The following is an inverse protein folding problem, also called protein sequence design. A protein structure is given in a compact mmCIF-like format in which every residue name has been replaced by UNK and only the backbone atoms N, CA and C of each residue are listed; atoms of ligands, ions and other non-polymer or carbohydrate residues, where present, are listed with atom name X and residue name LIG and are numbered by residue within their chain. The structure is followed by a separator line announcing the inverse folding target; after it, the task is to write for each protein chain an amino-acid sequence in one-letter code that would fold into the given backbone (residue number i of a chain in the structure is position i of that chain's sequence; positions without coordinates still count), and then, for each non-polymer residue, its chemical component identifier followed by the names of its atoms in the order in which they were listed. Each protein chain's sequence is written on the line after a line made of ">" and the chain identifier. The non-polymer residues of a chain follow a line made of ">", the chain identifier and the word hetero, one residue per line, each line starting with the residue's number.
data_IF_017521317097
#
_entry.id   IF_017521317097
#
_cell.length_a   1.000
_cell.length_b   1.000
_cell.length_c   1.000
_cell.angle_alpha   90.00
_cell.angle_beta   90.00
_cell.angle_gamma   90.00
#
_symmetry.space_group_name_H-M   'P 1'
#
loop_
_entity.id
_entity.type
_entity.pdbx_description
1 polymer ?
#
# COMPACT_ATOMS: atom_id res chain seq x y z
N UNK A 1 73.41 -1.21 36.32
CA UNK A 1 72.10 -1.14 36.66
C UNK A 1 71.87 -1.25 35.76
N UNK A 2 70.88 -2.66 35.62
CA UNK A 2 70.34 -3.07 34.20
C UNK A 2 68.76 -2.73 34.03
N UNK A 3 68.62 -2.20 32.98
CA UNK A 3 67.27 -2.15 32.61
C UNK A 3 66.25 -3.26 31.68
N UNK A 4 65.51 -3.54 32.22
CA UNK A 4 65.45 -4.96 31.09
C UNK A 4 64.24 -4.29 30.31
N UNK A 5 64.18 -4.35 29.02
CA UNK A 5 63.19 -4.03 28.23
C UNK A 5 61.93 -4.97 28.05
N UNK A 6 60.85 -5.40 28.17
CA UNK A 6 59.93 -5.95 28.12
C UNK A 6 58.92 -5.24 27.25
N UNK A 7 59.26 -6.26 25.51
CA UNK A 7 58.38 -6.52 24.56
C UNK A 7 57.09 -6.76 25.02
N UNK A 8 55.97 -6.23 24.95
CA UNK A 8 54.84 -6.76 25.30
C UNK A 8 54.36 -6.91 23.80
N UNK A 9 54.36 -8.21 23.04
CA UNK A 9 53.22 -8.46 21.82
C UNK A 9 51.93 -8.64 22.04
N UNK A 10 51.23 -7.26 21.94
CA UNK A 10 49.83 -7.19 21.41
C UNK A 10 49.18 -7.99 20.62
N UNK A 11 49.21 -9.11 20.24
CA UNK A 11 48.54 -9.54 18.90
C UNK A 11 46.73 -9.20 18.96
N UNK A 12 47.19 -8.31 17.30
CA UNK A 12 46.27 -7.84 16.84
C UNK A 12 44.87 -9.32 16.55
N UNK A 13 43.57 -9.52 17.48
CA UNK A 13 42.35 -10.50 16.95
C UNK A 13 41.47 -9.19 17.34
N UNK A 14 41.58 -8.99 16.08
CA UNK A 14 40.29 -7.98 15.60
C UNK A 14 39.53 -8.33 14.24
N UNK A 15 39.05 -9.14 13.93
CA UNK A 15 38.05 -9.37 12.90
C UNK A 15 37.03 -10.49 12.17
N UNK A 16 36.76 -10.40 11.48
CA UNK A 16 35.14 -11.06 10.90
C UNK A 16 34.32 -11.52 12.10
N UNK A 17 33.59 -10.58 12.57
CA UNK A 17 31.97 -11.34 12.74
C UNK A 17 31.09 -10.03 12.18
N UNK A 18 31.15 -9.25 11.03
CA UNK A 18 29.98 -8.69 10.51
C UNK A 18 29.64 -9.13 9.59
N UNK A 19 29.81 -10.64 8.48
CA UNK A 19 28.86 -11.16 7.78
C UNK A 19 28.15 -12.14 7.80
N UNK A 20 28.10 -12.67 9.22
CA UNK A 20 26.97 -13.66 9.61
C UNK A 20 25.55 -13.14 9.73
N UNK A 21 25.65 -12.13 10.66
CA UNK A 21 24.49 -11.27 10.57
C UNK A 21 23.31 -10.48 9.94
N UNK A 22 24.10 -10.43 8.19
CA UNK A 22 23.15 -9.84 7.18
C UNK A 22 23.06 -11.19 6.16
N UNK A 23 23.21 -12.25 6.38
CA UNK A 23 22.91 -14.07 5.61
C UNK A 23 21.67 -13.93 6.27
N UNK A 24 21.32 -14.10 7.93
CA UNK A 24 19.98 -14.38 8.38
C UNK A 24 18.90 -14.30 8.02
N UNK A 25 18.99 -12.57 8.07
CA UNK A 25 17.52 -11.83 7.19
C UNK A 25 17.23 -12.30 5.97
N UNK A 26 18.15 -12.00 5.46
CA UNK A 26 17.49 -12.78 3.91
C UNK A 26 17.03 -14.05 3.40
N UNK A 27 17.01 -14.93 4.29
CA UNK A 27 16.24 -16.39 3.84
C UNK A 27 15.00 -16.28 4.73
N UNK A 28 14.41 -14.80 5.67
CA UNK A 28 13.19 -15.14 6.11
C UNK A 28 11.99 -15.14 5.12
N UNK A 29 12.02 -14.55 4.27
CA UNK A 29 11.20 -13.83 3.81
C UNK A 29 10.54 -14.03 2.19
N UNK A 30 10.11 -15.30 2.13
CA UNK A 30 9.66 -15.80 1.06
C UNK A 30 7.70 -15.27 0.24
N UNK A 31 7.96 -14.86 -0.65
CA UNK A 31 6.78 -14.67 -1.10
C UNK A 31 6.60 -14.75 -2.53
N UNK A 32 5.46 -15.39 -2.99
CA UNK A 32 5.29 -16.21 -4.02
C UNK A 32 5.07 -14.58 -5.35
N UNK A 33 5.95 -13.97 -5.92
CA UNK A 33 6.50 -12.76 -6.85
C UNK A 33 5.73 -13.54 -8.06
N UNK A 34 5.07 -12.71 -8.63
CA UNK A 34 4.45 -12.86 -10.20
C UNK A 34 5.36 -12.42 -11.26
N UNK A 35 5.70 -12.17 -11.85
CA UNK A 35 6.35 -11.19 -13.30
C UNK A 35 5.20 -10.61 -13.83
N UNK A 36 5.90 -9.60 -14.24
CA UNK A 36 4.51 -8.44 -15.67
C UNK A 36 4.64 -9.94 -17.24
N UNK A 37 3.58 -9.10 -17.57
CA UNK A 37 3.34 -9.62 -18.98
C UNK A 37 1.89 -11.30 -18.71
N UNK A 38 1.32 -10.92 -17.39
CA UNK A 38 0.48 -12.06 -17.21
C UNK A 38 -0.61 -11.63 -16.41
N UNK A 39 -1.88 -12.49 -16.86
CA UNK A 39 -2.87 -11.61 -16.14
C UNK A 39 -2.75 -11.87 -14.82
N UNK A 40 -3.07 -11.04 -13.98
CA UNK A 40 -3.11 -11.61 -11.99
C UNK A 40 -4.61 -11.58 -11.48
N UNK A 41 -4.80 -12.39 -11.05
CA UNK A 41 -6.14 -11.78 -10.11
C UNK A 41 -6.34 -11.03 -8.81
N UNK A 42 -6.96 -10.17 -8.89
CA UNK A 42 -7.39 -9.35 -7.96
C UNK A 42 -8.43 -9.62 -6.92
N UNK A 43 -7.92 -10.53 -5.84
CA UNK A 43 -9.44 -11.29 -5.42
C UNK A 43 -9.94 -11.87 -6.38
N UNK A 44 -11.35 -11.88 -5.95
CA UNK A 44 -12.52 -12.68 -6.62
C UNK A 44 -13.23 -11.65 -7.41
N UNK A 45 -12.68 -10.74 -7.50
CA UNK A 45 -13.76 -9.36 -8.31
C UNK A 45 -13.10 -8.56 -9.42
N UNK A 46 -11.73 -8.99 -9.84
CA UNK A 46 -11.44 -8.32 -10.37
C UNK A 46 -9.91 -9.04 -10.94
N UNK A 47 -9.42 -9.05 -13.01
CA UNK A 47 -8.30 -9.22 -13.00
C UNK A 47 -7.53 -7.95 -13.40
N UNK A 48 -6.31 -8.09 -13.68
CA UNK A 48 -5.29 -7.36 -13.84
C UNK A 48 -4.52 -7.70 -14.82
N UNK A 49 -4.68 -6.86 -16.20
CA UNK A 49 -3.47 -7.93 -17.17
C UNK A 49 -2.14 -6.56 -16.72
N UNK A 50 -1.40 -7.46 -15.73
CA UNK A 50 0.08 -6.97 -15.80
C UNK A 50 0.92 -6.25 -16.59
N UNK A 51 1.59 -5.38 -17.00
CA UNK A 51 2.70 -4.77 -17.93
C UNK A 51 3.59 -5.51 -17.34
N UNK A 52 4.61 -5.30 -18.41
CA UNK A 52 6.03 -6.32 -18.44
C UNK A 52 6.99 -5.45 -17.22
N UNK A 53 6.34 -4.34 -16.87
CA UNK A 53 7.76 -3.55 -16.15
C UNK A 53 7.48 -3.18 -14.46
N UNK A 54 6.10 -4.42 -14.03
CA UNK A 54 5.47 -4.44 -13.04
C UNK A 54 6.31 -6.02 -12.52
N UNK A 55 6.24 -6.39 -11.58
CA UNK A 55 5.54 -7.20 -10.37
C UNK A 55 4.64 -7.22 -9.36
N UNK A 56 3.85 -8.50 -8.93
CA UNK A 56 2.84 -8.75 -8.39
C UNK A 56 2.98 -9.48 -7.10
N UNK A 57 2.25 -9.03 -5.75
CA UNK A 57 1.95 -10.14 -5.02
C UNK A 57 0.63 -10.31 -4.62
N UNK A 58 0.01 -11.40 -4.52
CA UNK A 58 -1.26 -11.84 -4.04
C UNK A 58 -1.95 -11.04 -2.50
N UNK A 59 -3.18 -10.96 -2.38
CA UNK A 59 -3.49 -11.04 -1.49
C UNK A 59 -2.69 -10.91 0.06
N UNK A 60 -2.65 -12.37 0.24
CA UNK A 60 -1.91 -13.31 1.43
C UNK A 60 -0.52 -12.89 1.34
N UNK A 61 0.10 -12.78 0.10
CA UNK A 61 1.79 -12.41 0.55
C UNK A 61 1.63 -10.55 0.38
N UNK A 62 1.03 -9.61 0.15
CA UNK A 62 0.81 -8.56 0.62
C UNK A 62 0.52 -8.18 2.36
N UNK A 63 -0.39 -8.75 2.31
CA UNK A 63 -0.70 -8.99 4.15
C UNK A 63 0.65 -9.35 4.67
N UNK A 64 1.10 -10.76 4.39
CA UNK A 64 2.38 -11.29 5.11
C UNK A 64 3.97 -10.46 5.08
N UNK A 65 3.49 -9.38 3.70
CA UNK A 65 4.50 -8.88 3.46
C UNK A 65 4.79 -7.53 4.72
N UNK A 66 3.35 -7.19 4.27
CA UNK A 66 2.86 -5.89 5.49
C UNK A 66 3.39 -6.04 6.99
N UNK A 67 3.20 -7.58 7.20
CA UNK A 67 3.13 -8.29 8.73
C UNK A 67 5.08 -7.94 8.77
N UNK A 68 5.78 -8.41 7.87
CA UNK A 68 7.14 -8.61 8.14
C UNK A 68 7.87 -7.36 8.84
N UNK A 69 7.06 -6.73 7.62
CA UNK A 69 7.93 -4.94 7.43
C UNK A 69 6.92 -4.12 9.27
N UNK A 70 6.72 -4.36 9.75
CA UNK A 70 5.69 -4.27 10.83
C UNK A 70 4.47 -3.58 10.71
N UNK A 71 4.19 -3.23 9.62
CA UNK A 71 2.96 -2.97 9.31
C UNK A 71 1.28 -3.36 9.73
N UNK A 72 0.89 -2.69 9.97
CA UNK A 72 -0.54 -3.75 10.32
C UNK A 72 -2.28 -3.71 8.85
N UNK A 73 -1.81 -5.01 8.33
CA UNK A 73 -2.69 -4.72 6.98
C UNK A 73 -3.96 -4.89 7.47
N UNK A 74 -4.95 -4.04 6.55
CA UNK A 74 -6.30 -4.11 6.86
C UNK A 74 -7.55 -5.43 7.09
N UNK A 75 -6.54 -6.40 6.56
CA UNK A 75 -7.14 -7.32 6.12
C UNK A 75 -8.13 -8.30 5.16
N UNK A 76 -8.38 -6.59 3.92
CA UNK A 76 -8.75 -6.25 2.79
C UNK A 76 -8.20 -6.73 1.58
N UNK A 77 -6.98 -6.26 1.65
CA UNK A 77 -5.50 -6.94 0.52
C UNK A 77 -5.98 -7.73 -0.52
N UNK A 78 -6.04 -7.35 -1.74
CA UNK A 78 -6.43 -8.20 -2.69
C UNK A 78 -4.79 -8.58 -3.50
N UNK A 79 -4.00 -7.57 -3.07
CA UNK A 79 -2.85 -7.57 -4.04
C UNK A 79 -2.02 -6.29 -3.70
N UNK A 80 -0.66 -6.52 -4.57
CA UNK A 80 -0.38 -4.95 -4.48
C UNK A 80 1.12 -5.60 -5.99
N UNK A 81 1.01 -4.17 -6.25
CA UNK A 81 2.09 -3.88 -7.19
C UNK A 81 3.03 -3.04 -7.05
N UNK A 82 4.48 -3.52 -8.26
CA UNK A 82 5.55 -2.63 -7.73
C UNK A 82 6.36 -2.79 -8.84
N UNK A 83 6.99 -1.80 -9.45
CA UNK A 83 8.17 -1.27 -10.43
C UNK A 83 8.87 -2.39 -10.92
N UNK A 84 9.49 -2.90 -11.90
CA UNK A 84 10.49 -3.60 -11.75
C UNK A 84 11.77 -3.17 -11.79
N UNK A 85 11.93 -2.08 -11.96
CA UNK A 85 12.79 -1.35 -12.22
C UNK A 85 13.14 -0.66 -10.63
N UNK A 86 14.52 -1.44 -10.01
CA UNK A 86 14.87 -1.33 -8.71
C UNK A 86 15.13 0.31 -8.52
N UNK A 87 15.24 1.36 -9.49
CA UNK A 87 15.16 2.96 -9.32
C UNK A 87 13.65 3.26 -9.20
N UNK A 88 13.13 2.64 -9.30
CA UNK A 88 11.46 3.81 -8.80
C UNK A 88 11.13 2.95 -7.21
N UNK A 89 10.61 4.01 -6.69
CA UNK A 89 10.15 3.59 -5.32
C UNK A 89 8.69 4.13 -5.13
N UNK A 90 8.05 3.39 -5.29
CA UNK A 90 6.22 3.29 -5.51
C UNK A 90 5.89 1.40 -5.91
N UNK A 91 4.62 1.67 -4.67
CA UNK A 91 3.63 0.53 -4.82
C UNK A 91 2.64 0.99 -5.01
N UNK A 92 1.77 -0.06 -5.12
CA UNK A 92 -0.16 0.05 -5.31
C UNK A 92 -0.61 -0.93 -4.42
N UNK A 93 -1.03 -0.38 -3.20
CA UNK A 93 -2.06 -1.85 -2.61
C UNK A 93 -3.04 -2.06 -2.97
N UNK A 94 -3.74 -3.15 -3.62
CA UNK A 94 -5.44 -3.16 -3.84
C UNK A 94 -5.93 -3.76 -2.73
N UNK A 95 -6.90 -2.79 -2.19
CA UNK A 95 -8.12 -3.49 -1.13
C UNK A 95 -9.23 -3.65 -1.63
N UNK A 96 -10.05 -4.71 -1.20
CA UNK A 96 -11.50 -4.84 -1.78
C UNK A 96 -12.46 -4.61 -0.36
N UNK A 97 -13.40 -3.82 -0.55
CA UNK A 97 -14.13 -3.36 0.44
C UNK A 97 -15.98 -3.58 -0.19
N UNK A 98 -16.91 -4.91 0.26
CA UNK A 98 -18.08 -5.78 0.34
C UNK A 98 -18.66 -5.15 1.23
N UNK A 99 -18.95 -3.52 0.72
CA UNK A 99 -19.87 -2.50 1.68
C UNK A 99 -21.54 -2.65 1.22
N UNK A 100 -21.29 -3.32 -0.10
CA UNK A 100 -23.24 -3.03 -1.16
C UNK A 100 -22.59 -1.74 -1.56
N UNK A 101 -23.57 -2.39 -3.09
CA UNK A 101 -23.04 -0.86 -3.87
C UNK A 101 -23.37 0.61 -3.47
N UNK A 102 -22.45 1.21 -3.54
CA UNK A 102 -22.11 2.84 -3.70
C UNK A 102 -22.95 3.53 -4.59
N UNK A 103 -23.93 4.20 -3.62
CA UNK A 103 -24.23 4.92 -4.67
C UNK A 103 -23.69 6.29 -4.63
N UNK A 104 -24.03 6.40 -6.30
CA UNK A 104 -22.98 7.83 -6.93
C UNK A 104 -23.78 9.33 -6.77
N UNK A 105 -24.86 9.32 -6.74
CA UNK A 105 -25.69 10.62 -6.63
C UNK A 105 -25.16 12.39 -5.88
N UNK A 106 -23.83 12.00 -5.08
CA UNK A 106 -23.10 13.17 -4.48
C UNK A 106 -22.33 13.49 -5.50
N UNK A 107 -22.35 12.96 -6.80
CA UNK A 107 -20.86 13.01 -7.82
C UNK A 107 -20.57 14.71 -8.40
N UNK A 108 -21.72 14.94 -8.05
CA UNK A 108 -21.41 16.67 -8.74
C UNK A 108 -21.32 17.60 -7.24
N UNK A 109 -21.79 17.48 -6.44
CA UNK A 109 -21.99 17.90 -4.67
C UNK A 109 -21.09 17.84 -3.85
N UNK A 110 -19.93 16.81 -4.29
CA UNK A 110 -18.88 16.21 -3.33
C UNK A 110 -18.53 17.71 -2.74
N UNK A 111 -18.49 18.05 -1.01
CA UNK A 111 -18.18 19.03 -0.54
C UNK A 111 -16.59 18.74 0.40
N UNK A 112 -15.62 19.34 -0.69
CA UNK A 112 -14.43 19.06 -0.52
C UNK A 112 -13.64 19.74 1.06
N UNK A 113 -14.39 20.99 0.90
CA UNK A 113 -14.12 21.79 2.07
C UNK A 113 -14.37 21.22 3.22
N UNK A 114 -15.71 20.93 3.10
CA UNK A 114 -16.43 20.17 4.88
C UNK A 114 -15.48 18.89 4.99
N UNK A 115 -15.40 18.20 4.22
CA UNK A 115 -14.21 17.04 4.10
C UNK A 115 -12.87 17.05 4.55
N UNK A 116 -12.27 18.21 3.99
CA UNK A 116 -10.75 18.48 4.49
C UNK A 116 -11.10 19.07 6.07
N UNK A 117 -11.93 19.66 6.21
CA UNK A 117 -12.44 20.34 7.44
C UNK A 117 -12.53 19.34 8.45
N UNK A 118 -13.09 18.26 8.20
CA UNK A 118 -13.45 16.86 9.04
C UNK A 118 -12.64 16.41 9.11
N UNK A 119 -11.27 15.81 7.99
CA UNK A 119 -9.88 15.19 8.31
C UNK A 119 -9.49 16.19 9.37
N UNK A 120 -8.91 17.79 9.19
CA UNK A 120 -8.03 18.43 10.23
C UNK A 120 -8.61 18.17 11.36
N UNK A 121 -9.75 18.36 11.46
CA UNK A 121 -10.30 18.21 13.20
C UNK A 121 -9.97 16.96 13.86
N UNK A 122 -10.17 15.92 12.91
CA UNK A 122 -10.03 14.60 13.81
C UNK A 122 -8.71 14.51 14.05
N UNK A 123 -7.81 14.80 12.92
CA UNK A 123 -6.24 14.44 12.98
C UNK A 123 -5.54 15.63 14.28
N UNK A 124 -6.53 16.83 14.29
CA UNK A 124 -5.75 17.68 15.59
C UNK A 124 -6.11 16.91 16.90
N UNK A 125 -7.59 16.08 16.87
CA UNK A 125 -8.07 16.04 18.34
C UNK A 125 -7.36 14.89 18.61
N UNK A 126 -6.85 13.94 17.30
CA UNK A 126 -5.94 12.74 17.71
C UNK A 126 -4.72 12.96 18.28
N UNK A 127 -3.89 14.10 17.96
CA UNK A 127 -2.84 14.72 18.31
C UNK A 127 -2.46 14.66 19.59
N UNK A 128 -4.06 15.50 20.20
CA UNK A 128 -4.05 15.44 21.62
C UNK A 128 -3.96 14.35 22.67
N UNK A 129 -3.52 12.73 21.96
CA UNK A 129 -3.48 11.72 22.89
C UNK A 129 -1.93 11.34 22.44
N UNK A 130 -1.63 11.61 21.27
CA UNK A 130 -0.39 11.53 20.66
C UNK A 130 1.14 11.92 20.99
N UNK A 131 2.50 11.24 21.37
CA UNK A 131 3.67 11.72 21.61
C UNK A 131 3.80 12.81 20.44
N UNK A 132 4.66 13.94 20.48
CA UNK A 132 4.88 14.64 19.48
C UNK A 132 5.55 14.50 18.59
N UNK A 133 5.88 13.33 18.39
CA UNK A 133 7.25 12.36 17.34
C UNK A 133 6.25 11.76 16.68
N UNK A 134 4.98 11.35 17.13
CA UNK A 134 4.11 10.72 16.27
C UNK A 134 2.88 11.73 16.15
N UNK A 135 2.74 12.97 16.17
CA UNK A 135 1.63 13.70 15.57
C UNK A 135 2.00 14.46 13.93
N UNK A 136 0.48 13.99 13.30
CA UNK A 136 0.16 14.32 11.84
C UNK A 136 -0.92 15.65 11.72
N UNK A 137 -0.15 16.48 10.95
CA UNK A 137 -0.93 17.56 10.87
C UNK A 137 -1.32 17.63 8.90
N UNK A 138 -2.74 17.75 8.99
CA UNK A 138 -2.79 17.71 7.21
C UNK A 138 -2.80 19.17 6.89
N UNK A 139 -1.84 18.84 5.76
CA UNK A 139 -1.86 20.41 5.24
C UNK A 139 -2.60 20.56 3.63
N UNK A 140 -3.80 20.08 3.63
CA UNK A 140 -4.71 20.19 2.13
C UNK A 140 -4.90 19.32 1.24
N UNK A 141 -5.55 19.58 0.09
CA UNK A 141 -5.47 18.42 -0.93
C UNK A 141 -4.11 18.93 -1.72
N UNK A 142 -4.15 17.58 -2.35
CA UNK A 142 -2.74 17.47 -3.42
C UNK A 142 -3.69 17.31 -4.36
N UNK A 143 -4.80 16.58 -4.72
CA UNK A 143 -5.60 16.32 -5.66
C UNK A 143 -7.09 16.68 -4.66
N UNK A 144 -7.91 17.80 -5.15
CA UNK A 144 -9.18 17.54 -4.78
C UNK A 144 -9.87 16.20 -5.28
N UNK A 145 -10.65 15.91 -4.40
CA UNK A 145 -11.78 14.92 -4.76
C UNK A 145 -12.67 15.29 -6.33
N UNK A 146 -12.67 13.82 -6.69
CA UNK A 146 -13.90 14.10 -8.27
C UNK A 146 -14.07 12.49 -8.84
N UNK A 147 -14.84 12.48 -9.09
CA UNK A 147 -15.94 11.47 -9.51
C UNK A 147 -15.58 11.43 -11.22
N UNK A 148 -14.98 10.24 -12.09
CA UNK A 148 -15.22 9.85 -13.21
C UNK A 148 -16.66 9.01 -13.71
N UNK A 149 -17.55 9.65 -14.23
CA UNK A 149 -19.07 8.87 -14.57
C UNK A 149 -18.39 7.46 -15.30
N UNK A 150 -17.37 8.06 -16.43
CA UNK A 150 -17.08 6.95 -17.24
C UNK A 150 -16.34 5.71 -16.33
N UNK A 151 -15.67 5.81 -15.57
CA UNK A 151 -14.60 4.50 -15.31
C UNK A 151 -15.71 4.45 -13.84
N UNK A 152 -16.50 5.07 -13.03
CA UNK A 152 -17.33 4.84 -11.98
C UNK A 152 -15.48 5.23 -10.81
N UNK A 153 -14.93 5.68 -11.25
CA UNK A 153 -13.59 5.57 -10.58
C UNK A 153 -13.79 7.26 -9.16
N UNK A 154 -13.65 7.42 -8.21
CA UNK A 154 -13.48 8.45 -6.98
C UNK A 154 -12.05 8.69 -7.07
N UNK A 155 -11.22 9.77 -7.13
CA UNK A 155 -10.15 9.88 -6.86
C UNK A 155 -9.91 11.01 -6.08
N UNK A 156 -9.01 11.18 -4.74
CA UNK A 156 -8.06 12.40 -4.40
C UNK A 156 -7.39 12.35 -3.79
N UNK A 157 -6.48 13.22 -3.24
CA UNK A 157 -5.10 13.00 -2.89
C UNK A 157 -4.88 13.80 -1.55
N UNK A 158 -4.73 13.65 -0.64
CA UNK A 158 -4.61 14.40 0.36
C UNK A 158 -3.09 14.50 1.14
N UNK A 159 -2.32 15.90 1.67
CA UNK A 159 -1.03 16.04 2.16
C UNK A 159 -1.19 15.95 3.68
N UNK A 160 -0.23 15.36 4.36
CA UNK A 160 -0.30 15.57 5.77
C UNK A 160 1.42 16.03 6.03
N UNK A 161 1.83 16.42 6.71
CA UNK A 161 3.25 16.59 7.56
C UNK A 161 3.43 15.89 8.84
N UNK A 162 4.26 15.60 8.79
CA UNK A 162 4.83 14.54 10.76
C UNK A 162 5.42 15.84 11.55
N UNK A 163 5.95 15.56 12.35
CA UNK A 163 6.47 16.45 13.52
C UNK A 163 7.52 16.83 12.92
N UNK A 164 8.09 16.06 12.21
CA UNK A 164 9.40 16.73 11.59
C UNK A 164 9.28 17.49 10.15
N UNK A 165 8.50 18.24 9.65
CA UNK A 165 7.93 18.46 8.65
C UNK A 165 8.17 17.66 7.29
N UNK A 166 8.22 16.61 7.43
CA UNK A 166 8.43 15.69 6.87
C UNK A 166 6.62 15.49 5.94
N UNK A 167 6.95 15.64 4.23
CA UNK A 167 5.33 15.66 3.33
C UNK A 167 5.28 13.87 3.48
N UNK A 168 4.28 13.84 3.73
CA UNK A 168 3.27 12.55 3.71
C UNK A 168 2.03 13.00 2.66
N UNK A 169 1.96 12.23 1.51
CA UNK A 169 1.11 12.36 0.62
C UNK A 169 0.22 10.82 0.10
N UNK A 170 -0.91 10.38 0.35
CA UNK A 170 -1.63 9.37 -0.08
C UNK A 170 -2.72 10.00 -1.75
N UNK A 171 -2.33 9.22 -2.38
CA UNK A 171 -3.33 8.81 -3.88
C UNK A 171 -4.13 7.95 -3.49
N UNK A 172 -5.24 8.06 -3.64
CA UNK A 172 -6.15 7.22 -3.65
C UNK A 172 -6.90 6.90 -4.92
N UNK A 173 -7.45 6.12 -5.27
CA UNK A 173 -8.56 5.67 -6.35
C UNK A 173 -9.58 4.51 -5.82
N UNK A 174 -10.91 4.67 -5.73
CA UNK A 174 -11.80 3.71 -5.56
C UNK A 174 -12.72 3.73 -6.54
N UNK A 175 -12.39 2.24 -7.33
CA UNK A 175 -12.93 1.57 -8.44
C UNK A 175 -14.17 0.88 -7.79
N UNK A 176 -15.31 1.47 -8.79
CA UNK A 176 -16.78 1.37 -7.88
C UNK A 176 -17.42 0.34 -8.68
N UNK A 177 -17.60 -1.33 -7.85
CA UNK A 177 -18.43 -2.19 -8.43
C UNK A 177 -19.76 -2.54 -7.88
N UNK A 178 -20.26 -3.46 -8.58
CA UNK A 178 -21.72 -4.26 -8.18
C UNK A 178 -21.43 -3.95 -7.00
N UNK A 179 -20.77 -4.65 -5.69
CA UNK A 179 -21.24 -5.07 -4.06
C UNK A 179 -20.01 -3.62 -3.30
N UNK A 180 -19.65 -3.44 -4.38
CA UNK A 180 -18.21 -2.83 -2.88
C UNK A 180 -17.75 -1.49 -4.19
N UNK A 181 -16.34 -1.54 -3.13
CA UNK A 181 -15.30 -1.01 -4.59
C UNK A 181 -14.11 -1.68 -4.06
N UNK A 182 -12.67 -1.57 -5.27
CA UNK A 182 -11.53 -1.81 -5.17
C UNK A 182 -10.79 -0.26 -4.72
N UNK A 183 -10.16 -0.30 -3.61
CA UNK A 183 -9.08 0.71 -3.48
C UNK A 183 -7.80 0.29 -3.92
N UNK A 184 -7.40 1.63 -4.70
CA UNK A 184 -5.71 1.39 -4.94
C UNK A 184 -5.10 2.33 -4.54
N UNK A 185 -4.69 2.14 -3.95
CA UNK A 185 -3.63 3.47 -2.98
C UNK A 185 -2.29 3.50 -3.05
N UNK A 186 -1.71 4.15 -4.11
CA UNK A 186 -0.54 4.45 -4.34
C UNK A 186 0.27 4.71 -3.39
N UNK A 187 1.41 4.36 -3.18
CA UNK A 187 2.76 5.00 -2.20
C UNK A 187 3.91 5.26 -3.13
N UNK A 188 4.12 6.57 -2.81
CA UNK A 188 5.29 6.85 -3.71
C UNK A 188 6.15 8.27 -2.55
N UNK A 189 7.06 8.44 -3.50
CA UNK A 189 8.14 9.48 -2.38
C UNK A 189 7.22 11.24 -3.12
N UNK A 190 7.29 11.63 -2.40
CA UNK A 190 7.36 12.50 -2.61
C UNK A 190 7.69 13.56 -3.86
N UNK A 191 9.25 13.34 -4.15
CA UNK A 191 9.76 13.61 -5.44
C UNK A 191 9.47 13.25 -6.48
N UNK A 192 9.27 11.81 -7.08
CA UNK A 192 8.90 11.35 -8.13
C UNK A 192 6.83 10.91 -8.15
N UNK A 193 6.43 11.87 -7.13
CA UNK A 193 4.67 10.63 -7.36
C UNK A 193 4.14 11.68 -8.45
N UNK A 194 4.41 12.68 -8.97
CA UNK A 194 3.66 12.97 -10.41
C UNK A 194 3.85 11.73 -11.60
N UNK A 195 5.16 10.89 -11.32
CA UNK A 195 5.43 10.32 -12.44
C UNK A 195 4.43 9.33 -11.76
N UNK A 196 5.09 8.51 -10.80
CA UNK A 196 4.14 7.46 -10.38
C UNK A 196 2.71 7.41 -10.35
N UNK A 197 2.13 8.82 -10.44
CA UNK A 197 0.43 9.05 -10.13
C UNK A 197 -0.21 8.69 -11.47
N UNK A 198 0.88 8.93 -12.58
CA UNK A 198 0.74 8.61 -14.06
C UNK A 198 0.87 7.54 -14.96
N UNK A 199 1.89 6.58 -13.87
CA UNK A 199 2.02 5.14 -14.37
C UNK A 199 0.80 4.41 -14.08
N UNK A 200 0.37 4.85 -12.53
CA UNK A 200 -0.96 4.15 -11.77
C UNK A 200 -1.69 4.70 -12.83
N UNK A 201 -2.35 5.62 -13.12
CA UNK A 201 -3.37 6.44 -14.04
C UNK A 201 -3.74 5.56 -15.76
N UNK A 202 -2.07 5.37 -15.91
CA UNK A 202 -1.96 5.09 -17.78
C UNK A 202 -1.43 3.70 -17.99
N UNK A 203 -1.01 3.20 -16.58
CA UNK A 203 -0.71 1.68 -17.55
C UNK A 203 -1.43 0.44 -16.25
N UNK A 204 -1.58 1.11 -14.93
CA UNK A 204 -2.06 -0.02 -14.46
C UNK A 204 -3.50 0.59 -13.88
N UNK A 205 -4.33 1.26 -13.98
CA UNK A 205 -6.00 1.24 -13.56
C UNK A 205 -6.66 0.64 -14.99
N UNK A 206 -6.28 1.13 -16.38
CA UNK A 206 -6.77 0.74 -17.68
C UNK A 206 -6.83 -0.62 -17.42
N UNK A 207 -5.98 -0.91 -17.16
CA UNK A 207 -5.78 -3.03 -17.55
C UNK A 207 -6.81 -3.74 -16.06
N UNK A 208 -7.37 -2.78 -15.26
CA UNK A 208 -8.46 -3.76 -14.54
C UNK A 208 -9.46 -4.06 -14.83
N UNK A 209 -9.70 -5.26 -15.04
CA UNK A 209 -11.26 -5.82 -15.63
C UNK A 209 -11.94 -6.23 -14.65
N UNK A 210 -13.03 -5.35 -14.48
CA UNK A 210 -14.09 -6.30 -13.32
C UNK A 210 -14.42 -8.08 -13.93
N UNK A 211 -14.68 -8.97 -12.68
CA UNK A 211 -15.23 -10.22 -13.31
C UNK A 211 -16.64 -9.78 -13.48
N UNK A 212 -16.75 -10.59 -14.24
CA UNK A 212 -18.74 -11.09 -15.33
C UNK A 212 -19.30 -10.76 -14.14
N UNK A 213 -20.35 -9.83 -14.09
CA UNK A 213 -21.63 -9.48 -13.26
C UNK A 213 -21.07 -8.66 -11.89
N UNK A 214 -20.11 -8.36 -11.62
CA UNK A 214 -19.17 -7.45 -10.60
C UNK A 214 -18.76 -5.96 -11.41
N UNK A 215 -19.10 -5.45 -12.22
CA UNK A 215 -19.45 -4.05 -13.01
C UNK A 215 -19.66 -3.27 -12.06
N UNK A 216 -19.85 -2.07 -11.55
CA UNK A 216 -20.70 -1.11 -11.26
C UNK A 216 -21.88 -1.26 -12.11
N UNK A 217 -22.52 -1.20 -13.37
CA UNK A 217 -23.88 -1.24 -13.48
C UNK A 217 -24.03 -2.74 -13.79
N UNK A 218 -23.68 -3.73 -13.38
CA UNK A 218 -24.73 -5.12 -12.78
C UNK A 218 -25.31 -4.86 -11.67
N UNK A 219 -25.09 -3.77 -11.21
CA UNK A 219 -25.92 -3.89 -9.94
C UNK A 219 -27.74 -4.15 -10.12
N UNK A 220 -28.28 -4.40 -9.26
CA UNK A 220 -29.67 -4.70 -9.13
C UNK A 220 -30.43 -4.92 -7.94
N UNK A 221 -31.00 -3.75 -7.72
CA UNK A 221 -31.78 -3.19 -6.96
C UNK A 221 -33.09 -4.37 -6.36
N UNK A 222 -33.18 -5.26 -6.59
CA UNK A 222 -33.94 -6.47 -5.94
C UNK A 222 -33.21 -7.68 -5.55
N UNK A 223 -31.71 -7.41 -5.75
CA UNK A 223 -31.18 -8.57 -5.00
C UNK A 223 -29.93 -8.18 -4.44
N UNK A 224 -29.57 -7.29 -4.88
CA UNK A 224 -28.08 -6.38 -3.93
C UNK A 224 -28.59 -5.29 -2.88
N UNK A 225 -27.18 -5.65 -2.34
CA UNK A 225 -27.49 -4.50 -1.03
C UNK A 225 -26.99 -3.06 -1.16
N UNK A 226 -27.14 -2.51 -0.96
CA UNK A 226 -27.22 -1.02 -1.20
C UNK A 226 -26.26 -0.41 -0.08
N UNK A 227 -24.64 -0.11 -0.21
CA UNK A 227 -24.02 0.66 1.23
C UNK A 227 -24.88 1.89 1.56
N UNK A 228 -24.75 1.53 2.94
CA UNK A 228 -24.89 2.94 4.01
C UNK A 228 -24.14 4.24 3.74
N UNK A 229 -23.44 4.42 2.67
CA UNK A 229 -22.22 4.90 2.16
C UNK A 229 -22.21 5.67 0.87
N UNK A 230 -22.15 6.69 0.75
CA UNK A 230 -22.02 7.78 -0.98
C UNK A 230 -20.40 8.28 -0.33
N UNK A 231 -20.16 8.55 -1.94
CA UNK A 231 -18.82 8.97 -2.17
C UNK A 231 -18.08 9.82 -1.24
N UNK A 232 -18.68 10.81 -0.32
CA UNK A 232 -17.97 11.83 0.31
C UNK A 232 -17.52 11.03 1.50
N UNK A 233 -18.74 9.47 2.40
CA UNK A 233 -18.36 9.07 3.32
C UNK A 233 -16.91 7.90 2.87
N UNK A 234 -16.96 7.65 1.55
CA UNK A 234 -15.64 7.02 1.18
C UNK A 234 -14.33 7.51 1.60
N UNK A 235 -14.48 9.00 0.75
CA UNK A 235 -13.27 10.02 1.07
C UNK A 235 -13.10 9.71 2.70
N UNK A 236 -14.04 10.25 3.66
CA UNK A 236 -13.69 9.79 4.82
C UNK A 236 -13.49 8.91 5.52
N UNK A 237 -13.17 7.43 4.89
CA UNK A 237 -12.75 6.36 5.15
C UNK A 237 -13.86 5.24 5.28
N UNK A 238 -15.25 5.35 4.63
CA UNK A 238 -15.90 4.96 4.51
C UNK A 238 -16.73 3.66 5.74
N UNK A 239 -16.39 2.42 5.66
CA UNK A 239 -16.68 1.47 6.92
C UNK A 239 -15.95 1.66 8.06
N UNK A 240 -14.93 2.78 8.38
CA UNK A 240 -14.49 3.26 9.43
C UNK A 240 -14.98 4.17 10.22
N UNK A 241 -15.61 4.63 9.94
CA UNK A 241 -16.65 5.93 10.11
C UNK A 241 -17.88 5.25 11.29
N UNK A 242 -18.15 3.76 10.91
CA UNK A 242 -19.12 3.08 11.22
C UNK A 242 -18.51 2.17 12.95
N UNK A 243 -17.37 1.85 12.57
CA UNK A 243 -16.87 1.42 13.40
C UNK A 243 -16.12 2.48 14.68
N UNK A 244 -15.82 3.78 14.08
CA UNK A 244 -15.64 4.88 15.13
C UNK A 244 -16.68 5.32 16.07
N UNK A 245 -17.89 5.01 15.43
CA UNK A 245 -19.41 5.59 16.16
C UNK A 245 -19.50 4.06 17.31
N UNK A 246 -19.03 2.95 16.97
CA UNK A 246 -18.88 1.81 17.41
C UNK A 246 -17.90 1.74 19.20
N UNK A 247 -16.73 2.12 18.55
CA UNK A 247 -15.18 1.74 19.43
C UNK A 247 -14.71 3.65 19.93
N UNK A 248 -15.60 4.41 19.99
CA UNK A 248 -15.07 5.24 20.21
C UNK A 248 -14.15 6.02 18.62
N UNK A 249 -14.78 7.81 18.36
CA UNK A 249 -14.18 8.75 17.54
C UNK A 249 -12.47 8.41 17.65
N UNK A 250 -11.39 8.42 18.40
CA UNK A 250 -10.51 8.01 18.06
C UNK A 250 -9.64 6.73 17.77
N UNK A 251 -10.57 5.06 17.55
CA UNK A 251 -9.88 4.40 17.13
C UNK A 251 -10.30 4.37 15.98
N UNK A 252 -11.45 5.39 15.20
CA UNK A 252 -11.56 4.98 13.72
C UNK A 252 -10.44 5.98 13.41
N UNK A 253 -10.26 7.16 14.10
CA UNK A 253 -8.77 8.38 13.44
C UNK A 253 -7.77 7.53 13.69
N UNK A 254 -7.35 6.38 14.82
CA UNK A 254 -5.84 6.01 14.61
C UNK A 254 -5.72 5.28 13.39
N UNK A 255 -7.01 4.84 13.06
CA UNK A 255 -7.05 3.20 11.61
C UNK A 255 -6.85 4.17 10.70
N UNK A 256 -7.52 5.52 10.40
CA UNK A 256 -7.29 6.40 9.61
C UNK A 256 -5.84 7.08 9.23
N UNK A 257 -5.07 7.32 10.29
CA UNK A 257 -3.89 7.81 10.51
C UNK A 257 -3.09 6.30 10.50
N UNK A 258 -3.17 5.27 10.81
CA UNK A 258 -2.56 4.51 10.22
C UNK A 258 -2.76 4.07 8.77
N UNK A 259 -3.79 3.82 7.80
CA UNK A 259 -3.49 4.32 6.91
C UNK A 259 -3.06 5.34 6.00
N UNK A 260 -2.79 6.59 6.97
CA UNK A 260 -1.92 7.70 6.49
C UNK A 260 -0.47 7.33 6.10
N UNK A 261 -0.14 6.35 6.22
CA UNK A 261 1.22 5.49 5.75
C UNK A 261 2.65 6.23 6.60
N UNK A 262 2.46 6.52 7.71
CA UNK A 262 3.55 7.49 8.52
C UNK A 262 4.80 5.72 8.77
N UNK A 263 3.70 4.41 9.27
CA UNK A 263 4.73 3.42 9.32
C UNK A 263 4.89 2.51 7.44
N UNK A 264 4.17 2.54 6.99
CA UNK A 264 4.63 2.35 5.44
C UNK A 264 5.52 3.21 5.04
N UNK A 265 5.95 4.24 4.63
CA UNK A 265 6.73 5.23 4.31
C UNK A 265 8.18 4.13 4.83
N UNK A 266 8.46 5.00 6.55
CA UNK A 266 9.22 4.06 6.98
C UNK A 266 9.57 2.73 6.80
N UNK A 267 9.00 1.89 6.90
CA UNK A 267 9.09 0.38 6.57
C UNK A 267 9.38 0.14 5.08
N UNK A 268 8.63 0.69 4.11
CA UNK A 268 9.10 1.16 2.64
C UNK A 268 10.44 1.60 1.86
N UNK A 269 11.19 2.67 2.79
CA UNK A 269 12.33 2.97 2.66
C UNK A 269 13.39 1.52 3.45
N UNK A 270 13.06 0.74 4.31
CA UNK A 270 13.81 0.05 4.52
C UNK A 270 13.64 -1.30 3.96
N UNK A 271 12.49 -1.88 3.70
CA UNK A 271 11.93 -2.64 2.61
C UNK A 271 12.38 -2.84 0.89
N UNK A 272 12.98 -1.36 0.84
CA UNK A 272 13.20 -0.85 -0.64
C UNK A 272 13.97 -1.67 -1.02
N UNK A 273 15.34 -1.40 -0.41
CA UNK A 273 16.67 -1.68 -0.49
C UNK A 273 16.39 -3.29 -0.47
N UNK A 274 15.70 -4.19 0.12
CA UNK A 274 15.58 -5.63 0.00
C UNK A 274 14.79 -5.86 -1.35
N UNK A 275 13.65 -5.25 -1.83
CA UNK A 275 12.95 -5.99 -2.45
C UNK A 275 13.86 -5.71 -4.02
N UNK A 276 15.09 -4.32 -3.56
CA UNK A 276 16.20 -4.23 -5.17
C UNK A 276 16.77 -5.51 -5.05
N UNK A 277 17.04 -6.23 -3.87
CA UNK A 277 18.11 -7.20 -4.05
C UNK A 277 17.75 -8.91 -4.79
N UNK A 278 16.05 -8.74 -3.84
CA UNK A 278 15.66 -9.61 -4.61
C UNK A 278 15.03 -9.63 -6.33
N UNK A 279 15.01 -9.09 -6.65
CA UNK A 279 14.62 -8.30 -8.11
C UNK A 279 15.90 -8.98 -9.05
N UNK A 280 16.91 -8.38 -8.15
CA UNK A 280 18.53 -8.44 -8.96
C UNK A 280 18.60 -9.78 -9.09
N UNK A 281 18.85 -10.68 -7.88
CA UNK A 281 19.19 -12.10 -7.37
C UNK A 281 18.35 -13.01 -8.44
N UNK A 282 16.88 -12.56 -8.87
CA UNK A 282 16.25 -12.80 -9.86
C UNK A 282 16.46 -12.88 -11.50
N UNK A 283 17.38 -12.03 -11.62
CA UNK A 283 17.54 -11.33 -12.92
C UNK A 283 19.50 -12.00 -13.17
N UNK A 284 19.92 -12.25 -11.79
CA UNK A 284 21.36 -13.15 -11.96
C UNK A 284 21.03 -14.83 -12.44
N UNK A 285 19.61 -15.67 -11.75
CA UNK A 285 19.23 -17.07 -12.08
C UNK A 285 17.99 -16.96 -12.54
N UNK A 286 18.18 -17.23 -13.93
CA UNK A 286 16.49 -16.93 -14.66
C UNK A 286 15.97 -18.12 -14.77
N UNK A 287 17.12 -19.17 -14.42
CA UNK A 287 16.39 -20.87 -14.71
C UNK A 287 15.96 -21.67 -12.76
N UNK A 288 15.86 -20.90 -11.88
CA UNK A 288 15.78 -21.85 -10.81
C UNK A 288 14.28 -22.04 -10.80
N UNK A 289 13.27 -21.72 -11.50
CA UNK A 289 12.26 -22.19 -11.52
C UNK A 289 11.71 -23.78 -11.64
N UNK A 290 12.35 -24.13 -13.26
CA UNK A 290 12.03 -25.32 -13.96
C UNK A 290 13.19 -26.34 -13.66
N UNK A 291 13.37 -26.90 -12.86
CA UNK A 291 13.84 -28.12 -12.14
C UNK A 291 13.40 -28.60 -11.09
N UNK A 292 12.22 -28.55 -10.68
CA UNK A 292 11.20 -29.50 -9.57
C UNK A 292 10.34 -30.10 -10.27
N UNK A 293 10.11 -30.29 -11.05
CA UNK A 293 8.77 -31.29 -11.63
C UNK A 293 8.96 -31.98 -12.88
N UNK A 294 10.29 -33.12 -12.28
CA UNK A 294 10.67 -34.16 -13.36
C UNK A 294 11.67 -34.97 -12.48
N UNK A 295 10.77 -35.63 -11.48
CA UNK A 295 11.50 -37.38 -10.79
C UNK A 295 10.44 -37.24 -9.66
N UNK A 296 9.39 -38.06 -10.17
CA UNK A 296 8.81 -38.85 -9.35
C UNK A 296 7.56 -39.90 -10.11
N UNK A 297 8.11 -40.89 -11.28
CA UNK A 297 6.88 -41.46 -11.66
C UNK A 297 8.04 -42.39 -12.77
N UNK A 298 8.63 -43.16 -12.13
CA UNK A 298 8.68 -44.66 -12.50
C UNK A 298 8.56 -46.16 -11.56
#
# INVERSE_FOLDING_TARGET
>A
MKIRVFSILVVLLLSTQTSVFAEEEQSKHNYNWVSGGKNVELGKIANLDLGQDFVFLNGDDTKKMMTDYKDIPSGREIGSVFPNDPKEQWSVIFEYDESGHINDDEKKSIDDAGILKSYSDSTEKANEKLPIDRQLHVTGWDVKPFYDEKTHDLTWSMGAEDAKKQALINYDVRLLTRTGYISAILISDPVSREHDKQVLASQILPKISMVNGQKYEDFNSSTDKVSKFGLSALILGGAGLAVAKKVGLLAGVLLLLKKFGVVIAIALVGSWKWIKNLIAARKRNPNASSSEFSEEQI
#
